data_IF_315140733237
#
_entry.id   IF_315140733237
#
_cell.length_a   1.000
_cell.length_b   1.000
_cell.length_c   1.000
_cell.angle_alpha   90.00
_cell.angle_beta   90.00
_cell.angle_gamma   90.00
#
_symmetry.space_group_name_H-M   'P 1'
#
loop_
_entity.id
_entity.type
_entity.pdbx_description
1 polymer ?
#
# COMPACT_ATOMS: atom_id res chain seq x y z
N UNK A 1 27.14 11.09 -5.41
CA UNK A 1 26.88 10.88 -4.06
C UNK A 1 26.37 9.49 -3.99
N UNK A 2 26.85 7.74 -3.50
CA UNK A 2 26.16 7.21 -3.25
C UNK A 2 24.72 7.15 -2.32
N UNK A 3 23.70 6.63 -2.77
CA UNK A 3 21.98 6.45 -2.34
C UNK A 3 22.53 5.39 -1.78
N UNK A 4 22.54 5.76 -0.18
CA UNK A 4 22.46 3.62 0.44
C UNK A 4 21.15 3.48 0.35
N UNK A 5 21.20 2.57 -1.18
CA UNK A 5 20.04 1.80 -0.64
C UNK A 5 19.56 1.07 0.16
N UNK A 6 18.07 0.34 0.68
CA UNK A 6 18.34 -0.81 1.50
C UNK A 6 17.02 -0.94 1.49
N UNK A 7 17.02 -2.51 1.18
CA UNK A 7 16.16 -3.39 0.88
C UNK A 7 15.89 -4.27 2.16
N UNK A 8 14.61 -4.45 2.70
CA UNK A 8 14.42 -4.85 3.62
C UNK A 8 13.17 -6.47 3.24
N UNK A 9 13.48 -7.22 3.40
CA UNK A 9 12.45 -8.62 2.67
C UNK A 9 12.10 -9.51 3.96
N UNK A 10 11.00 -9.78 4.33
CA UNK A 10 10.45 -10.16 5.49
C UNK A 10 9.44 -11.37 5.24
N UNK A 11 10.06 -12.83 5.07
CA UNK A 11 9.75 -13.55 4.32
C UNK A 11 8.82 -14.82 5.80
N UNK A 12 7.91 -15.39 5.45
CA UNK A 12 7.03 -16.52 6.78
C UNK A 12 7.48 -17.61 6.09
N UNK A 13 8.99 -18.86 6.95
CA UNK A 13 8.81 -19.93 6.81
C UNK A 13 8.64 -20.61 8.40
N UNK A 14 8.52 -21.73 8.17
CA UNK A 14 8.15 -23.10 9.36
C UNK A 14 9.21 -22.85 10.10
N UNK A 15 8.40 -23.20 11.35
CA UNK A 15 10.29 -22.71 12.69
C UNK A 15 11.49 -23.79 12.33
N UNK A 16 12.71 -23.00 11.99
CA UNK A 16 13.47 -23.48 12.07
C UNK A 16 14.73 -22.05 12.31
N UNK A 17 15.37 -22.27 13.69
CA UNK A 17 15.98 -21.33 14.42
C UNK A 17 16.30 -19.90 14.04
N UNK A 18 15.72 -19.29 14.99
CA UNK A 18 16.06 -17.82 15.66
C UNK A 18 17.36 -17.01 15.21
N UNK A 19 17.42 -16.67 14.01
CA UNK A 19 18.20 -15.48 13.73
C UNK A 19 17.66 -14.18 13.99
N UNK A 20 18.72 -13.74 14.70
CA UNK A 20 18.27 -12.23 14.98
C UNK A 20 17.27 -11.67 14.34
N UNK A 21 16.29 -11.16 14.73
CA UNK A 21 15.54 -9.97 13.38
C UNK A 21 16.25 -9.07 13.64
N UNK A 22 17.17 -8.42 12.56
CA UNK A 22 17.79 -6.84 12.66
C UNK A 22 16.84 -5.88 12.51
N UNK A 23 16.55 -5.28 13.81
CA UNK A 23 16.06 -4.02 13.65
C UNK A 23 15.95 -3.33 12.11
N UNK A 24 15.19 -2.52 11.73
CA UNK A 24 15.73 -1.33 10.36
C UNK A 24 16.09 -0.34 10.87
N UNK A 25 17.25 0.16 10.40
CA UNK A 25 17.89 1.47 11.22
C UNK A 25 16.84 2.13 11.12
N UNK A 26 17.11 3.00 12.16
CA UNK A 26 16.52 4.28 12.65
C UNK A 26 16.46 5.00 11.65
N UNK A 27 14.85 5.36 10.98
CA UNK A 27 14.51 6.28 10.00
C UNK A 27 14.66 8.03 10.57
N UNK A 28 15.46 8.60 9.81
CA UNK A 28 15.49 10.45 9.96
C UNK A 28 13.61 10.51 9.59
N UNK A 29 13.26 11.35 11.05
CA UNK A 29 12.23 11.80 10.65
C UNK A 29 11.60 12.22 9.48
N UNK A 30 12.85 13.03 8.77
CA UNK A 30 12.51 14.00 7.57
C UNK A 30 11.53 12.76 6.39
N UNK A 31 12.02 11.57 6.29
CA UNK A 31 11.96 10.48 5.26
C UNK A 31 10.48 10.49 5.80
N UNK A 32 9.49 10.54 4.56
CA UNK A 32 8.13 9.93 4.17
C UNK A 32 7.94 8.93 3.85
N UNK A 33 6.82 7.99 4.76
CA UNK A 33 6.53 6.75 5.25
C UNK A 33 5.25 6.25 4.32
N UNK A 34 5.37 5.65 3.42
CA UNK A 34 4.12 5.36 2.43
C UNK A 34 4.08 3.81 3.11
N UNK A 35 2.65 3.35 3.18
CA UNK A 35 1.97 2.26 3.16
C UNK A 35 1.24 1.82 1.97
N UNK A 36 1.64 1.15 0.98
CA UNK A 36 0.75 1.04 -0.06
C UNK A 36 -0.47 -0.77 -0.01
N UNK A 37 -1.61 -0.16 -0.78
CA UNK A 37 -2.70 -1.08 -0.85
C UNK A 37 -2.94 -1.50 -1.36
N UNK A 38 -3.00 -2.45 -2.31
CA UNK A 38 -4.27 -2.82 -3.55
C UNK A 38 -4.72 -4.33 -3.58
N UNK A 39 -5.64 -4.57 -4.40
CA UNK A 39 -6.09 -6.08 -4.29
C UNK A 39 -4.89 -7.07 -4.67
N UNK A 40 -4.08 -6.30 -5.53
CA UNK A 40 -3.18 -7.22 -6.24
C UNK A 40 -1.73 -6.91 -5.53
N UNK A 41 -0.58 -7.93 -6.48
CA UNK A 41 0.31 -7.96 -6.25
C UNK A 41 1.08 -6.70 -7.16
N UNK A 42 0.88 -7.16 -8.44
CA UNK A 42 0.33 -6.31 -9.89
C UNK A 42 0.27 -4.89 -9.35
N UNK A 43 -1.10 -4.50 -8.82
CA UNK A 43 -1.04 -3.22 -8.81
C UNK A 43 -0.52 -2.13 -7.66
N UNK A 44 -0.21 -2.78 -6.17
CA UNK A 44 1.12 -2.40 -5.55
C UNK A 44 2.05 -2.41 -6.27
N UNK A 45 2.39 -3.59 -7.99
CA UNK A 45 3.71 -3.38 -8.18
C UNK A 45 3.98 -2.35 -9.10
N UNK A 46 2.62 -1.69 -9.75
CA UNK A 46 2.69 -0.86 -10.91
C UNK A 46 2.74 0.90 -10.18
N UNK A 47 1.89 0.82 -8.39
CA UNK A 47 2.10 2.44 -8.49
C UNK A 47 2.88 2.20 -7.77
N UNK A 48 3.70 1.43 -6.77
CA UNK A 48 4.98 1.66 -5.69
C UNK A 48 6.27 2.03 -6.93
N UNK A 49 6.51 1.44 -8.32
CA UNK A 49 6.77 1.41 -9.11
C UNK A 49 7.00 3.24 -9.76
N UNK A 50 5.88 3.52 -9.79
CA UNK A 50 5.60 4.70 -10.73
C UNK A 50 5.61 5.60 -9.30
N UNK A 51 5.44 5.79 -7.83
CA UNK A 51 5.77 6.74 -6.91
C UNK A 51 7.65 6.81 -6.90
N UNK A 52 8.30 5.38 -7.33
CA UNK A 52 9.50 5.22 -7.12
C UNK A 52 10.34 5.61 -8.24
N UNK A 53 9.64 5.69 -9.97
CA UNK A 53 10.82 6.04 -10.89
C UNK A 53 11.17 4.90 -11.53
N UNK A 54 10.79 3.87 -11.11
CA UNK A 54 11.86 2.66 -11.10
C UNK A 54 11.38 1.63 -11.30
N UNK A 55 12.03 0.43 -11.50
CA UNK A 55 11.10 -1.35 -11.12
C UNK A 55 11.87 -1.56 -9.97
N UNK A 56 11.32 -0.89 -8.82
CA UNK A 56 11.28 -1.89 -7.94
C UNK A 56 10.72 -3.03 -6.86
N UNK A 57 9.56 -3.32 -7.66
CA UNK A 57 8.93 -4.05 -6.97
C UNK A 57 8.35 -4.76 -8.08
N UNK A 58 8.41 -6.36 -7.99
CA UNK A 58 8.25 -7.78 -8.75
C UNK A 58 6.12 -7.45 -8.78
N UNK A 59 5.93 -7.28 -9.79
CA UNK A 59 4.51 -8.05 -10.08
C UNK A 59 3.89 -9.47 -9.96
N UNK A 60 5.33 -10.23 -9.86
CA UNK A 60 4.96 -11.59 -9.42
C UNK A 60 5.61 -12.25 -8.04
N UNK A 61 5.75 -11.37 -7.03
CA UNK A 61 6.18 -11.39 -5.83
C UNK A 61 5.15 -12.31 -4.95
N UNK A 62 5.76 -13.04 -4.42
CA UNK A 62 4.86 -13.67 -3.14
C UNK A 62 3.92 -12.93 -2.60
N UNK A 63 2.41 -12.99 -2.99
CA UNK A 63 1.93 -11.96 -1.96
C UNK A 63 2.13 -11.71 -0.18
N UNK A 64 2.78 -12.62 0.48
CA UNK A 64 2.49 -13.03 1.74
C UNK A 64 3.87 -12.12 2.36
N UNK A 65 4.92 -11.76 1.60
CA UNK A 65 6.05 -11.34 1.83
C UNK A 65 5.65 -9.51 1.92
N UNK A 66 5.93 -8.88 3.48
CA UNK A 66 5.99 -7.18 3.40
C UNK A 66 7.48 -7.46 2.86
N UNK A 67 7.17 -5.72 1.59
CA UNK A 67 8.41 -5.46 1.92
C UNK A 67 8.62 -3.75 2.01
N UNK A 68 9.92 -3.57 2.51
CA UNK A 68 10.24 -2.23 2.54
C UNK A 68 11.08 -1.96 1.90
N UNK A 69 10.92 -1.00 1.19
CA UNK A 69 11.73 -0.31 0.24
C UNK A 69 12.34 1.41 0.01
N UNK A 70 13.80 1.54 0.13
CA UNK A 70 13.71 3.30 -0.13
C UNK A 70 13.73 3.98 -1.50
N UNK A 71 13.55 4.77 -1.25
CA UNK A 71 13.92 5.68 -2.42
C UNK A 71 13.57 7.51 -2.38
N UNK A 72 13.85 8.09 -3.03
CA UNK A 72 13.57 9.42 -3.34
C UNK A 72 12.74 9.44 -4.43
N UNK A 73 12.47 11.36 -4.30
CA UNK A 73 11.15 11.55 -4.59
C UNK A 73 11.13 13.15 -4.67
N UNK A 74 12.22 13.77 -5.63
CA UNK A 74 12.88 14.91 -5.86
C UNK A 74 14.28 14.77 -4.66
N UNK A 75 13.60 15.49 -4.10
CA UNK A 75 15.12 15.82 -3.24
C UNK A 75 14.42 15.66 -1.75
N UNK A 76 13.31 14.83 -1.70
CA UNK A 76 12.80 13.98 -0.33
C UNK A 76 12.71 12.33 -0.56
N UNK A 77 13.73 11.83 0.42
CA UNK A 77 13.53 10.38 1.16
C UNK A 77 12.09 9.85 1.60
N UNK A 78 12.06 9.18 0.40
CA UNK A 78 10.75 7.99 1.03
C UNK A 78 11.00 6.34 1.15
N UNK A 79 10.16 6.03 2.10
CA UNK A 79 10.14 4.69 2.04
C UNK A 79 9.20 4.02 1.56
N UNK A 80 8.65 2.79 0.67
CA UNK A 80 7.54 2.30 0.67
C UNK A 80 7.28 0.81 1.33
N UNK A 81 6.45 0.64 2.13
CA UNK A 81 6.01 -0.55 2.91
C UNK A 81 5.07 -1.30 1.43
N UNK A 82 5.52 -1.98 1.08
CA UNK A 82 4.44 -2.89 0.06
C UNK A 82 3.98 -4.12 0.91
N UNK A 83 2.66 -4.06 0.92
CA UNK A 83 1.66 -5.70 1.87
C UNK A 83 0.68 -5.53 0.53
N UNK A 84 1.00 -6.50 -0.36
CA UNK A 84 -0.07 -6.93 -1.55
C UNK A 84 -1.09 -8.04 -0.75
N UNK A 85 -1.00 -8.45 0.27
CA UNK A 85 -1.67 -9.78 0.77
C UNK A 85 -3.38 -8.49 1.65
N UNK A 86 -2.86 -7.38 2.00
CA UNK A 86 -3.73 -6.82 3.32
C UNK A 86 -5.03 -6.68 2.49
N UNK A 87 -5.86 -6.46 0.89
CA UNK A 87 -7.01 -6.60 0.87
C UNK A 87 -7.10 -7.33 -0.26
N UNK A 88 -6.71 -8.52 -0.29
CA UNK A 88 -6.55 -9.48 -0.82
C UNK A 88 -7.87 -10.17 -0.18
N UNK A 89 -9.20 -11.05 -0.88
CA UNK A 89 -10.08 -11.58 -1.24
C UNK A 89 -9.97 -12.57 0.46
N UNK A 90 -8.57 -13.62 -0.12
CA UNK A 90 -8.89 -14.78 0.64
C UNK A 90 -8.02 -14.69 2.19
N UNK A 91 -7.95 -13.64 2.62
CA UNK A 91 -6.94 -13.37 4.05
C UNK A 91 -7.79 -13.22 5.14
N UNK A 92 -7.20 -14.15 6.30
CA UNK A 92 -8.03 -13.96 7.63
C UNK A 92 -7.79 -13.00 8.45
N UNK A 93 -8.75 -12.43 9.28
CA UNK A 93 -8.09 -11.33 10.43
C UNK A 93 -6.94 -11.58 11.11
N UNK A 94 -6.91 -12.83 11.39
CA UNK A 94 -5.54 -12.89 12.31
C UNK A 94 -4.43 -12.87 11.46
N UNK A 95 -4.57 -12.97 9.77
CA UNK A 95 -3.01 -12.48 9.04
C UNK A 95 -2.94 -11.06 8.60
N UNK A 96 -4.48 -10.49 8.79
CA UNK A 96 -4.57 -9.04 8.83
C UNK A 96 -3.84 -8.34 9.49
N UNK A 97 -4.46 -8.42 11.14
CA UNK A 97 -3.45 -8.48 12.55
C UNK A 97 -2.42 -8.77 12.44
N UNK A 98 -1.90 -9.80 11.65
CA UNK A 98 -0.13 -10.28 12.23
C UNK A 98 0.45 -9.01 10.73
N UNK A 99 -0.23 -9.04 9.64
CA UNK A 99 0.36 -8.01 8.74
C UNK A 99 0.68 -6.46 8.90
N UNK A 100 -0.60 -6.35 9.43
CA UNK A 100 -0.65 -4.75 9.84
C UNK A 100 0.60 -4.33 11.20
N UNK A 101 0.57 -5.30 11.81
CA UNK A 101 1.63 -5.42 12.97
C UNK A 101 3.17 -5.05 12.41
N UNK A 102 3.38 -5.83 11.60
CA UNK A 102 4.68 -5.80 10.53
C UNK A 102 4.93 -4.76 9.69
N UNK A 103 3.69 -3.74 9.24
CA UNK A 103 3.68 -2.66 8.50
C UNK A 103 4.02 -1.44 9.18
N UNK A 104 3.31 -1.41 10.73
CA UNK A 104 3.85 -0.63 11.48
C UNK A 104 4.95 -0.60 12.18
N UNK A 105 5.66 -1.88 12.60
CA UNK A 105 7.24 -1.93 12.43
C UNK A 105 8.19 -1.76 11.67
N UNK A 106 7.78 -1.94 10.55
CA UNK A 106 8.38 -1.44 9.10
C UNK A 106 8.23 0.30 8.96
N UNK A 107 7.40 0.53 8.91
CA UNK A 107 7.25 2.31 8.92
C UNK A 107 7.32 3.06 10.88
N UNK A 108 8.12 2.43 11.59
CA UNK A 108 8.57 3.39 13.02
C UNK A 108 8.41 4.97 12.76
N UNK A 109 8.28 5.83 13.14
CA UNK A 109 6.91 5.73 14.85
C UNK A 109 5.49 5.51 13.88
N UNK A 110 6.00 5.17 12.48
CA UNK A 110 4.37 5.04 11.74
C UNK A 110 3.95 5.41 10.74
N UNK A 111 2.98 5.25 9.66
CA UNK A 111 3.02 5.97 8.18
C UNK A 111 2.68 7.08 8.39
N UNK A 112 2.99 8.02 7.48
CA UNK A 112 2.55 9.09 7.37
C UNK A 112 1.51 9.27 6.56
N UNK A 113 1.65 8.47 5.42
CA UNK A 113 0.74 8.56 4.01
C UNK A 113 -0.13 7.00 3.47
N UNK A 114 -1.31 6.50 3.67
CA UNK A 114 -1.59 4.76 2.99
C UNK A 114 -2.07 5.72 1.92
N UNK A 115 -1.38 5.07 0.54
CA UNK A 115 -2.13 4.98 -0.70
C UNK A 115 -2.52 4.00 -0.84
N UNK A 116 -3.68 4.08 -1.47
CA UNK A 116 -4.85 3.10 -1.60
C UNK A 116 -4.86 3.07 -3.45
N UNK A 117 -3.96 1.68 -3.66
CA UNK A 117 -4.30 1.77 -5.65
C UNK A 117 -5.97 0.83 -6.10
N UNK A 118 -6.83 1.38 -6.75
CA UNK A 118 -8.04 0.35 -7.00
C UNK A 118 -8.11 0.85 -8.33
N UNK A 119 -8.81 0.09 -9.14
CA UNK A 119 -9.76 0.30 -10.30
C UNK A 119 -11.09 0.56 -9.97
N UNK A 120 -11.80 1.41 -10.98
CA UNK A 120 -13.05 1.88 -11.03
C UNK A 120 -13.86 0.78 -11.69
N UNK A 121 -13.39 -0.14 -12.37
CA UNK A 121 -14.21 -1.83 -12.92
C UNK A 121 -14.55 -2.44 -12.28
N UNK A 122 -13.61 -2.78 -10.76
CA UNK A 122 -13.38 -4.15 -10.10
C UNK A 122 -13.26 -3.74 -8.72
N UNK A 123 -14.17 -2.63 -8.40
CA UNK A 123 -14.16 -2.11 -6.82
C UNK A 123 -15.77 -2.10 -6.31
N UNK A 124 -15.95 -3.31 -5.22
CA UNK A 124 -17.31 -3.54 -5.34
C UNK A 124 -17.49 -3.00 -3.48
N UNK A 125 -18.78 -3.19 -2.89
CA UNK A 125 -18.86 -3.29 -1.57
C UNK A 125 -17.90 -3.94 -0.33
N UNK A 126 -17.68 -5.55 -1.20
CA UNK A 126 -16.68 -6.11 -0.28
C UNK A 126 -15.53 -5.46 -0.10
N UNK A 127 -14.81 -4.86 -1.07
CA UNK A 127 -13.76 -4.23 -1.38
C UNK A 127 -13.58 -3.30 -0.37
N UNK A 128 -14.97 -2.31 -0.67
CA UNK A 128 -15.10 -1.22 0.44
C UNK A 128 -14.68 -1.36 1.96
N UNK A 129 -15.59 -2.59 2.18
CA UNK A 129 -15.62 -2.99 4.07
C UNK A 129 -14.37 -3.38 4.05
N UNK A 130 -13.39 -3.77 3.24
CA UNK A 130 -12.56 -4.67 3.81
C UNK A 130 -11.51 -3.43 3.71
N UNK A 131 -11.35 -2.44 2.75
CA UNK A 131 -10.40 -1.25 3.07
C UNK A 131 -10.39 -0.93 4.39
N UNK A 132 -11.63 -0.47 5.12
CA UNK A 132 -12.11 0.04 6.25
C UNK A 132 -11.87 -0.85 7.18
N UNK A 133 -11.81 -2.22 7.12
CA UNK A 133 -11.57 -3.07 8.26
C UNK A 133 -9.83 -3.10 8.16
N UNK A 134 -8.98 -3.28 7.22
CA UNK A 134 -7.65 -2.45 7.15
C UNK A 134 -6.75 -1.40 7.86
N UNK A 135 -7.55 -0.32 7.35
CA UNK A 135 -7.14 0.64 7.97
C UNK A 135 -7.72 1.21 9.26
N UNK A 136 -8.38 0.34 9.78
CA UNK A 136 -8.95 0.49 11.02
C UNK A 136 -8.16 -0.40 12.03
N UNK A 137 -7.57 -1.66 11.85
CA UNK A 137 -6.40 -2.47 12.31
C UNK A 137 -5.39 -1.69 12.15
N UNK A 138 -4.71 -0.31 11.31
CA UNK A 138 -4.04 0.42 11.85
C UNK A 138 -3.89 1.51 13.00
N UNK A 139 -4.93 2.33 12.29
CA UNK A 139 -5.42 2.66 13.92
C UNK A 139 -6.72 3.56 13.50
N UNK A 140 -7.50 4.27 14.09
CA UNK A 140 -8.82 5.16 13.58
C UNK A 140 -9.02 6.03 12.84
N UNK A 141 -7.91 6.59 12.80
CA UNK A 141 -7.02 7.60 12.28
C UNK A 141 -6.72 7.56 10.62
N UNK A 142 -6.12 6.15 10.21
CA UNK A 142 -5.38 5.59 9.58
C UNK A 142 -6.00 6.52 7.77
N UNK A 143 -7.72 6.23 8.27
CA UNK A 143 -8.56 6.65 6.59
C UNK A 143 -8.12 8.55 6.55
N UNK A 144 -8.31 8.94 7.48
CA UNK A 144 -7.95 10.75 7.22
C UNK A 144 -6.33 10.79 6.58
N UNK A 145 -5.29 9.80 6.76
CA UNK A 145 -4.14 9.81 5.49
C UNK A 145 -4.34 9.09 4.38
N UNK A 146 -5.08 8.55 4.45
CA UNK A 146 -5.58 7.76 2.71
C UNK A 146 -5.60 8.45 1.48
N UNK A 147 -4.58 8.22 0.45
CA UNK A 147 -4.95 9.24 -0.77
C UNK A 147 -5.18 7.65 -1.63
N UNK A 148 -6.33 7.95 -2.10
CA UNK A 148 -7.44 7.23 -3.29
C UNK A 148 -6.66 7.17 -4.79
N UNK A 149 -5.74 6.23 -5.03
CA UNK A 149 -4.75 6.55 -6.31
C UNK A 149 -6.04 5.31 -7.24
N UNK A 150 -6.15 5.58 -8.36
CA UNK A 150 -7.39 4.75 -9.43
C UNK A 150 -6.24 4.55 -10.62
N UNK A 151 -5.78 3.28 -11.20
CA UNK A 151 -5.19 3.09 -12.01
C UNK A 151 -5.93 3.22 -13.59
N UNK A 152 -7.35 2.63 -13.55
CA UNK A 152 -8.01 2.63 -14.43
C UNK A 152 -8.91 3.93 -14.70
N UNK A 153 -9.61 4.10 -16.15
CA UNK A 153 -10.92 5.26 -16.45
C UNK A 153 -12.10 4.96 -15.97
N UNK A 154 -12.39 5.01 -15.19
CA UNK A 154 -14.45 4.89 -15.28
C UNK A 154 -14.69 4.70 -16.89
N UNK A 155 -15.68 3.92 -16.88
CA UNK A 155 -15.98 3.73 -18.32
C UNK A 155 -17.06 4.32 -18.61
N UNK A 156 -16.46 5.54 -19.85
CA UNK A 156 -17.22 6.11 -20.99
C UNK A 156 -17.83 5.76 -22.03
N UNK A 157 -18.28 4.42 -22.02
CA UNK A 157 -19.01 4.55 -23.17
C UNK A 157 -20.54 4.46 -22.54
N UNK A 158 -21.53 5.73 -23.42
CA UNK A 158 -22.52 5.33 -23.57
C UNK A 158 -23.48 5.73 -23.53
N UNK A 159 -23.94 4.96 -22.12
CA UNK A 159 -24.97 5.21 -21.26
C UNK A 159 -24.29 5.48 -19.84
N UNK A 160 -25.37 6.67 -19.01
CA UNK A 160 -24.42 7.29 -17.49
C UNK A 160 -23.90 6.33 -17.07
N UNK A 161 -22.73 7.11 -16.82
CA UNK A 161 -21.79 7.18 -16.05
C UNK A 161 -21.81 6.21 -14.55
N UNK A 162 -22.02 4.82 -14.59
CA UNK A 162 -22.20 4.65 -13.18
C UNK A 162 -20.76 4.51 -12.48
N UNK A 163 -20.36 5.83 -11.82
CA UNK A 163 -19.52 6.31 -11.04
C UNK A 163 -19.33 5.18 -10.19
N UNK A 164 -18.24 4.60 -9.48
CA UNK A 164 -18.44 3.53 -9.12
C UNK A 164 -18.75 3.97 -7.27
N UNK A 165 -19.86 3.85 -6.91
CA UNK A 165 -20.58 4.86 -5.57
C UNK A 165 -19.36 4.58 -4.48
N UNK A 166 -18.79 3.54 -4.23
CA UNK A 166 -18.37 3.23 -3.25
C UNK A 166 -16.80 3.28 -3.16
N UNK A 167 -16.28 3.71 -4.53
CA UNK A 167 -15.37 4.80 -4.52
C UNK A 167 -14.82 6.06 -4.22
N UNK A 168 -16.70 6.50 -4.73
CA UNK A 168 -17.10 7.91 -4.30
C UNK A 168 -17.32 8.10 -2.74
N UNK A 169 -17.80 7.09 -2.32
CA UNK A 169 -17.76 6.94 -0.80
C UNK A 169 -16.20 6.53 0.25
N UNK A 170 -15.51 6.15 -0.34
CA UNK A 170 -14.29 5.80 0.19
C UNK A 170 -13.47 7.22 -0.06
N UNK A 171 -13.20 7.99 -1.05
CA UNK A 171 -12.79 8.75 -1.34
C UNK A 171 -13.24 10.51 -0.68
N UNK A 172 -14.88 10.68 -0.30
CA UNK A 172 -15.50 11.63 0.78
C UNK A 172 -15.11 11.11 2.09
N UNK A 173 -14.56 9.88 2.64
CA UNK A 173 -14.07 9.56 4.09
C UNK A 173 -12.71 9.88 3.84
N UNK A 174 -11.53 9.55 3.04
CA UNK A 174 -10.46 10.10 2.95
C UNK A 174 -9.96 11.68 3.14
N UNK A 175 -9.12 11.53 3.91
CA UNK A 175 -8.64 13.31 3.83
C UNK A 175 -7.01 13.54 2.64
N UNK A 176 -6.91 12.39 2.21
CA UNK A 176 -5.31 12.56 1.43
C UNK A 176 -6.40 12.79 -0.35
N UNK A 177 -7.47 12.84 -0.63
CA UNK A 177 -8.10 12.84 -1.85
C UNK A 177 -7.74 12.08 -2.84
N UNK A 178 -7.82 12.10 -3.77
CA UNK A 178 -7.81 11.26 -4.87
C UNK A 178 -7.50 11.43 -5.95
N UNK A 179 -6.45 10.90 -6.80
CA UNK A 179 -5.19 10.41 -7.90
C UNK A 179 -5.80 9.69 -8.64
N UNK A 180 -5.70 10.20 -10.00
CA UNK A 180 -6.48 9.40 -11.43
C UNK A 180 -4.78 9.60 -11.83
N UNK A 181 -3.99 8.52 -12.20
CA UNK A 181 -3.28 7.74 -12.83
C UNK A 181 -4.45 7.34 -14.59
N UNK A 182 -3.43 8.14 -15.62
CA UNK A 182 -3.76 8.09 -17.18
C UNK A 182 -2.57 6.93 -17.50
N UNK A 183 -2.55 5.96 -17.65
CA UNK A 183 -1.58 5.29 -18.72
C UNK A 183 -1.73 6.07 -19.73
N UNK A 184 -1.16 6.82 -20.49
CA UNK A 184 -0.65 7.56 -21.89
C UNK A 184 0.51 6.43 -22.00
#
# INVERSE_FOLDING_TARGET
MSSTETRVIVSHNPPRRRKKSKSPPPLDMSVLRIVLLGKSVSENSLVGNLILGRAAFDSESPPDVVERVGGRLKDRHLIIINSPQLLQRNVSDQQITHTVRECVFLSDPGPHVFILALQYKDFTKKDLRRVKQVLKEFNDHAIKRTIVLTTDKASQRGASVKANEFIQQLTAECGGGHVQHNND
#
